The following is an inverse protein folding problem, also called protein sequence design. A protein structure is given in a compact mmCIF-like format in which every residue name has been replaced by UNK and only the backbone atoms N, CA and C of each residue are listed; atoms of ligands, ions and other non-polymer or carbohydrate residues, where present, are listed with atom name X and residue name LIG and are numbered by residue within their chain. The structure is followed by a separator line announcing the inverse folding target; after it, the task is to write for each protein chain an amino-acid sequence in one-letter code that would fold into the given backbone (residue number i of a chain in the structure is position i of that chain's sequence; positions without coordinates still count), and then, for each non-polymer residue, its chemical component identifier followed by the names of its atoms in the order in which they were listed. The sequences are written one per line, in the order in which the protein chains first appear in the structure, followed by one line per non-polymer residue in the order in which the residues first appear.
data_IF_392679903347
#
_entry.id   IF_392679903347
#
_cell.length_a   1.000
_cell.length_b   1.000
_cell.length_c   1.000
_cell.angle_alpha   90.00
_cell.angle_beta   90.00
_cell.angle_gamma   90.00
#
_symmetry.space_group_name_H-M   'P 1'
#
loop_
_entity.id
_entity.type
_entity.pdbx_description
1 polymer ?
#
# COMPACT_ATOMS: atom_id res chain seq x y z
N UNK A 1 -8.24 28.53 24.26
CA UNK A 1 -9.40 27.49 24.38
C UNK A 1 -10.90 27.86 24.80
N UNK A 2 -10.33 28.21 26.36
CA UNK A 2 -11.94 28.56 26.36
C UNK A 2 -12.60 29.79 25.74
N UNK A 3 -12.51 30.66 24.60
CA UNK A 3 -13.24 31.54 23.94
C UNK A 3 -14.12 30.39 23.01
N UNK A 4 -13.68 29.33 22.63
CA UNK A 4 -14.05 28.41 21.83
C UNK A 4 -14.80 27.68 22.36
N UNK A 5 -14.78 27.42 23.30
CA UNK A 5 -15.62 26.35 24.19
C UNK A 5 -16.60 27.29 24.74
N UNK A 6 -16.80 28.33 24.89
CA UNK A 6 -17.99 28.98 25.17
C UNK A 6 -18.81 29.39 23.94
N UNK A 7 -18.05 29.02 22.61
CA UNK A 7 -19.59 28.87 21.84
C UNK A 7 -19.65 28.32 21.28
N UNK A 8 -19.39 26.79 22.07
CA UNK A 8 -19.67 25.74 21.48
C UNK A 8 -18.68 24.44 20.48
N UNK A 9 -17.65 24.64 20.35
CA UNK A 9 -16.97 24.56 19.57
C UNK A 9 -16.36 22.85 19.49
N UNK A 10 -16.50 22.26 18.94
CA UNK A 10 -16.74 20.69 19.13
C UNK A 10 -15.13 20.15 18.55
N UNK A 11 -14.36 20.38 19.94
CA UNK A 11 -13.41 19.63 19.87
C UNK A 11 -12.86 18.30 19.38
N UNK A 12 -13.83 17.30 19.74
CA UNK A 12 -14.01 16.01 19.08
C UNK A 12 -14.06 16.19 17.83
N UNK A 13 -15.03 16.47 17.09
CA UNK A 13 -14.75 16.64 15.42
C UNK A 13 -13.62 16.80 15.33
N UNK A 14 -12.94 18.81 15.52
CA UNK A 14 -11.92 18.86 14.93
C UNK A 14 -10.56 17.74 15.46
N UNK A 15 -10.50 17.20 16.44
CA UNK A 15 -9.47 16.14 16.92
C UNK A 15 -9.33 14.90 16.56
N UNK A 16 -10.69 14.02 16.98
CA UNK A 16 -10.77 12.93 16.28
C UNK A 16 -11.29 12.42 15.06
N UNK A 17 -11.81 13.43 14.21
CA UNK A 17 -12.48 13.34 13.27
C UNK A 17 -12.29 14.22 11.99
N UNK A 18 -10.78 15.05 12.57
CA UNK A 18 -10.59 16.17 11.38
C UNK A 18 -10.15 15.79 10.54
N UNK A 19 -10.31 16.28 9.49
CA UNK A 19 -9.39 16.10 7.80
C UNK A 19 -8.61 16.02 7.94
N UNK A 20 -7.72 15.12 6.99
CA UNK A 20 -6.33 15.22 7.30
C UNK A 20 -5.93 15.77 6.10
N UNK A 21 -4.90 15.98 6.28
CA UNK A 21 -4.37 16.84 5.13
C UNK A 21 -2.34 16.66 5.18
N UNK A 22 -2.50 16.68 3.91
CA UNK A 22 -0.26 16.84 3.36
C UNK A 22 -0.08 17.88 2.88
N UNK A 23 0.97 18.53 3.22
CA UNK A 23 1.39 19.39 2.71
C UNK A 23 2.39 18.82 0.95
N UNK A 24 2.27 19.74 -0.01
CA UNK A 24 3.27 19.71 -1.39
C UNK A 24 4.20 18.76 -0.75
N UNK A 25 5.38 18.98 -0.32
CA UNK A 25 6.45 18.32 0.49
C UNK A 25 6.43 17.30 0.67
N UNK A 26 5.55 16.97 1.67
CA UNK A 26 4.75 15.54 2.52
C UNK A 26 4.48 14.85 1.88
N UNK A 27 3.45 14.92 0.87
CA UNK A 27 2.67 14.22 -0.34
C UNK A 27 4.11 14.05 -1.49
N UNK A 28 5.33 14.89 -1.64
CA UNK A 28 6.26 14.32 -2.32
C UNK A 28 7.53 13.46 -1.52
N UNK A 29 7.56 13.86 -0.81
CA UNK A 29 8.25 12.62 0.45
C UNK A 29 7.67 11.48 0.19
N UNK A 30 6.65 11.38 0.40
CA UNK A 30 6.10 10.03 0.70
C UNK A 30 5.88 9.57 -0.18
N UNK A 31 5.56 9.90 -1.83
CA UNK A 31 5.88 9.13 -3.07
C UNK A 31 7.45 8.86 -3.45
N UNK A 32 8.41 9.68 -2.63
CA UNK A 32 9.78 9.37 -2.75
C UNK A 32 10.27 8.43 -1.88
N UNK A 33 9.61 8.12 -0.75
CA UNK A 33 9.94 6.51 -0.21
C UNK A 33 9.38 5.40 -0.69
N UNK A 34 7.66 5.56 -0.86
CA UNK A 34 7.10 5.03 -1.73
C UNK A 34 8.24 4.24 -2.46
N UNK A 35 8.61 5.15 -3.55
CA UNK A 35 9.37 4.60 -4.84
C UNK A 35 11.25 4.08 -4.19
N UNK A 36 11.23 4.17 -3.22
CA UNK A 36 12.49 3.88 -2.41
C UNK A 36 12.28 2.52 -2.17
N UNK A 37 10.94 1.99 -1.58
CA UNK A 37 10.52 0.70 -1.13
C UNK A 37 10.36 -0.18 -1.69
N UNK A 38 10.15 0.75 -3.44
CA UNK A 38 10.29 -0.04 -4.37
C UNK A 38 11.84 -1.21 -4.85
N UNK A 39 12.17 -0.31 -4.81
CA UNK A 39 13.28 -0.54 -5.08
C UNK A 39 14.41 -1.62 -4.45
N UNK A 40 14.31 -1.16 -2.58
CA UNK A 40 14.33 -1.86 -1.66
C UNK A 40 13.58 -3.82 -1.74
N UNK A 41 12.42 -3.69 -1.88
CA UNK A 41 11.95 -5.04 -1.98
C UNK A 41 11.90 -5.92 -3.41
N UNK A 42 12.65 -4.92 -4.55
CA UNK A 42 13.27 -5.80 -5.99
C UNK A 42 14.38 -6.18 -5.31
N UNK A 43 15.27 -5.68 -4.48
CA UNK A 43 16.72 -5.87 -4.40
C UNK A 43 16.50 -7.57 -3.21
N UNK A 44 15.97 -7.35 -2.35
CA UNK A 44 15.65 -8.39 -0.57
C UNK A 44 15.21 -9.78 -1.38
N UNK A 45 13.94 -9.74 -2.43
CA UNK A 45 13.73 -10.93 -3.23
C UNK A 45 14.87 -11.64 -4.19
N UNK A 46 16.13 -10.55 -3.96
CA UNK A 46 17.66 -11.35 -4.41
C UNK A 46 18.56 -12.28 -3.69
N UNK A 47 18.21 -11.54 -2.19
CA UNK A 47 19.09 -12.36 -1.45
C UNK A 47 18.82 -13.62 -0.91
N UNK A 48 19.67 -14.63 -0.85
CA UNK A 48 19.66 -15.38 -0.25
C UNK A 48 19.31 -16.23 1.21
N UNK A 49 18.93 -16.51 1.84
CA UNK A 49 18.41 -16.30 3.28
C UNK A 49 19.65 -17.06 3.71
N UNK A 50 20.12 -17.12 4.83
CA UNK A 50 21.08 -18.09 5.55
C UNK A 50 20.51 -19.40 6.14
N UNK A 51 20.59 -20.53 5.59
CA UNK A 51 20.70 -21.48 6.89
C UNK A 51 21.03 -21.64 7.88
N UNK A 52 20.36 -21.52 9.52
CA UNK A 52 21.09 -20.89 10.18
C UNK A 52 20.95 -22.05 11.02
N UNK A 53 19.71 -22.75 11.65
CA UNK A 53 19.36 -24.14 11.75
C UNK A 53 19.14 -25.26 11.43
N UNK A 54 19.53 -26.53 11.78
CA UNK A 54 18.73 -27.66 11.79
C UNK A 54 17.41 -28.00 11.43
N UNK A 55 16.59 -26.98 12.13
CA UNK A 55 15.49 -26.93 12.17
C UNK A 55 14.86 -26.10 10.72
N UNK A 56 15.55 -25.12 10.64
CA UNK A 56 15.41 -24.39 9.19
C UNK A 56 15.87 -25.11 7.73
N UNK A 57 16.36 -26.17 7.93
CA UNK A 57 16.93 -27.17 6.93
C UNK A 57 15.65 -28.38 6.74
N UNK A 58 15.57 -28.80 8.37
CA UNK A 58 14.21 -29.64 8.16
C UNK A 58 12.83 -29.05 7.54
N UNK A 59 12.49 -27.74 8.58
CA UNK A 59 11.39 -27.10 7.60
C UNK A 59 11.51 -26.78 5.95
N UNK A 60 12.88 -26.44 5.86
CA UNK A 60 12.99 -26.04 3.95
C UNK A 60 12.69 -27.31 2.94
N UNK A 61 13.39 -28.60 3.74
CA UNK A 61 13.01 -30.06 2.62
C UNK A 61 11.19 -30.26 3.21
N UNK A 62 10.28 -29.79 4.30
CA UNK A 62 8.83 -30.23 4.36
C UNK A 62 8.26 -29.52 3.40
N UNK A 63 8.49 -28.29 3.26
CA UNK A 63 8.16 -26.97 2.42
C UNK A 63 8.24 -27.58 1.03
N UNK A 64 9.50 -27.77 0.46
CA UNK A 64 9.73 -27.73 -0.61
C UNK A 64 8.90 -29.51 -1.28
N UNK A 65 8.72 -30.74 -0.19
CA UNK A 65 7.54 -32.26 -0.60
C UNK A 65 6.64 -31.26 -0.69
N UNK A 66 5.69 -30.30 0.21
CA UNK A 66 4.56 -30.04 0.11
C UNK A 66 4.27 -29.24 -0.65
N UNK A 67 4.74 -28.05 -1.64
CA UNK A 67 5.04 -27.25 -2.98
C UNK A 67 5.10 -28.42 -4.22
N UNK A 68 5.86 -29.08 -4.17
CA UNK A 68 5.91 -30.46 -5.00
C UNK A 68 4.99 -31.15 -4.96
N UNK A 69 4.49 -31.69 -4.14
CA UNK A 69 3.26 -32.39 -4.04
C UNK A 69 1.49 -31.52 -4.26
N UNK A 70 1.83 -29.83 -4.07
CA UNK A 70 0.72 -29.19 -4.59
C UNK A 70 0.33 -29.10 -5.66
N UNK A 71 2.25 -28.54 -6.56
CA UNK A 71 1.88 -28.28 -7.99
C UNK A 71 1.73 -29.46 -8.64
N UNK A 72 2.30 -30.96 -8.53
CA UNK A 72 1.98 -32.13 -9.34
C UNK A 72 0.47 -32.69 -8.96
N UNK A 73 -0.30 -32.12 -7.96
CA UNK A 73 -1.72 -32.54 -7.88
C UNK A 73 -2.25 -31.02 -9.24
N UNK A 74 -1.96 -30.62 -8.95
CA UNK A 74 -2.77 -29.39 -10.02
C UNK A 74 -2.12 -30.02 -11.45
N UNK A 75 -1.12 -30.48 -11.97
CA UNK A 75 -0.81 -30.85 -13.13
C UNK A 75 -1.40 -32.22 -13.24
N UNK A 76 -1.75 -32.92 -12.73
CA UNK A 76 -2.83 -34.17 -12.91
C UNK A 76 -4.16 -34.26 -12.92
N UNK A 77 -4.89 -33.07 -12.18
CA UNK A 77 -6.03 -32.55 -12.81
C UNK A 77 -6.75 -32.22 -13.94
N UNK A 78 -5.36 -31.83 -14.83
CA UNK A 78 -5.97 -31.34 -16.42
C UNK A 78 -6.03 -32.24 -17.38
N UNK A 79 -5.17 -33.65 -16.99
CA UNK A 79 -5.56 -34.97 -17.75
C UNK A 79 -6.94 -36.43 -17.20
N UNK A 80 -7.60 -35.43 -15.94
CA UNK A 80 -9.03 -36.41 -15.60
C UNK A 80 -9.26 -35.21 -14.77
N UNK A 81 -10.89 -34.70 -15.36
CA UNK A 81 -11.63 -34.63 -14.36
C UNK A 81 -11.95 -34.84 -13.06
N UNK A 82 -10.98 -34.61 -11.93
CA UNK A 82 -11.81 -34.87 -10.27
C UNK A 82 -11.13 -33.84 -9.45
N UNK A 83 -12.05 -33.10 -8.96
CA UNK A 83 -12.08 -32.30 -7.96
C UNK A 83 -11.30 -31.77 -7.14
N UNK A 84 -9.96 -30.94 -6.84
CA UNK A 84 -9.14 -30.41 -6.03
C UNK A 84 -9.51 -30.24 -4.85
N UNK A 85 -10.50 -31.54 -4.22
CA UNK A 85 -11.33 -31.28 -2.72
C UNK A 85 -10.24 -32.32 -1.72
N UNK A 86 -9.54 -32.81 -2.66
CA UNK A 86 -9.70 -34.35 -1.46
C UNK A 86 -7.97 -34.63 -1.06
N UNK A 87 -6.98 -33.75 -0.86
CA UNK A 87 -5.95 -34.02 -0.19
C UNK A 87 -4.93 -32.94 0.57
N UNK A 88 -5.01 -31.68 -0.03
CA UNK A 88 -5.07 -30.51 0.84
C UNK A 88 -5.92 -29.83 2.27
N UNK A 89 -7.07 -29.90 1.85
CA UNK A 89 -7.96 -29.62 2.63
C UNK A 89 -8.41 -30.49 4.31
N UNK A 90 -7.60 -31.69 4.07
CA UNK A 90 -7.45 -32.55 5.66
C UNK A 90 -6.09 -32.35 6.07
N UNK A 91 -5.28 -31.40 5.72
CA UNK A 91 -4.17 -30.80 7.07
C UNK A 91 -4.84 -30.07 8.35
N UNK A 92 -4.51 -30.92 9.08
CA UNK A 92 -5.54 -30.79 10.31
C UNK A 92 -5.50 -29.04 11.10
N UNK A 93 -4.60 -28.20 10.35
CA UNK A 93 -4.06 -26.81 10.15
C UNK A 93 -4.42 -25.58 9.55
N UNK A 94 -5.19 -25.93 8.72
CA UNK A 94 -5.50 -24.86 8.40
C UNK A 94 -4.83 -23.83 7.43
N UNK A 95 -3.38 -24.15 7.74
CA UNK A 95 -2.29 -23.14 7.60
C UNK A 95 -2.33 -23.19 6.03
N UNK A 96 -2.28 -24.25 5.39
CA UNK A 96 -2.75 -24.32 3.69
C UNK A 96 -4.13 -23.58 3.04
N UNK A 97 -4.30 -22.81 1.90
CA UNK A 97 -5.95 -22.45 1.59
C UNK A 97 -5.32 -22.61 -0.08
N UNK A 98 -6.30 -23.67 -0.99
CA UNK A 98 -6.24 -23.28 -2.45
C UNK A 98 -7.16 -22.09 -2.96
N UNK A 99 -6.34 -21.41 -3.56
CA UNK A 99 -7.10 -20.20 -3.87
C UNK A 99 -6.76 -19.36 -5.18
N UNK A 100 -7.85 -19.04 -5.93
CA UNK A 100 -7.55 -18.61 -7.64
C UNK A 100 -7.32 -17.02 -6.94
N UNK A 101 -6.01 -16.75 -7.75
CA UNK A 101 -5.30 -15.40 -7.74
C UNK A 101 -4.92 -15.11 -9.44
N UNK A 102 -6.23 -13.89 -9.95
CA UNK A 102 -5.75 -13.83 -10.83
C UNK A 102 -5.90 -14.81 -11.93
N UNK A 103 -6.90 -16.00 -12.20
CA UNK A 103 -7.28 -16.98 -12.90
C UNK A 103 -6.22 -17.76 -12.44
N UNK A 104 -5.52 -17.49 -11.95
CA UNK A 104 -3.68 -18.82 -11.63
C UNK A 104 -4.08 -19.46 -10.00
N UNK A 105 -4.12 -20.52 -10.28
CA UNK A 105 -4.00 -21.35 -9.31
C UNK A 105 -2.93 -20.88 -8.10
N UNK A 106 -3.34 -20.71 -7.10
CA UNK A 106 -2.36 -20.39 -5.67
C UNK A 106 -2.69 -20.77 -4.40
N UNK A 107 -1.82 -20.82 -3.73
CA UNK A 107 -1.69 -21.53 -2.61
C UNK A 107 -1.26 -20.29 -1.53
N UNK A 108 -2.27 -20.17 -0.61
CA UNK A 108 -2.79 -18.96 0.85
C UNK A 108 -1.94 -19.71 2.18
N UNK A 109 -0.86 -19.21 2.30
CA UNK A 109 -0.04 -19.70 3.40
C UNK A 109 -0.69 -18.83 4.56
N UNK A 110 -0.91 -19.38 5.39
CA UNK A 110 -2.09 -18.57 6.93
C UNK A 110 -1.01 -18.90 7.86
N UNK A 111 -1.04 -18.66 8.99
CA UNK A 111 0.13 -18.77 10.33
C UNK A 111 1.29 -19.46 10.49
N UNK A 112 2.21 -18.59 9.74
CA UNK A 112 3.71 -18.70 9.58
C UNK A 112 4.02 -17.34 10.18
N UNK A 113 5.49 -17.84 10.85
CA UNK A 113 5.78 -16.69 11.22
C UNK A 113 6.96 -15.55 10.14
N UNK A 114 7.43 -14.67 9.99
CA UNK A 114 8.12 -13.63 9.26
C UNK A 114 9.55 -14.54 9.23
N UNK A 115 10.03 -15.00 9.79
CA UNK A 115 10.88 -16.22 9.35
C UNK A 115 11.12 -17.08 8.72
N UNK A 116 9.84 -18.05 8.42
CA UNK A 116 9.63 -19.26 8.17
C UNK A 116 9.03 -18.71 6.63
N UNK A 117 7.97 -17.51 6.46
CA UNK A 117 7.62 -16.94 5.14
C UNK A 117 9.17 -16.38 4.37
N UNK A 118 9.68 -16.29 4.76
CA UNK A 118 11.50 -15.86 4.07
C UNK A 118 12.23 -16.90 3.29
N UNK A 119 11.78 -18.68 4.66
CA UNK A 119 12.19 -19.89 4.40
C UNK A 119 11.88 -20.53 3.26
N UNK A 120 10.35 -19.62 2.94
CA UNK A 120 9.31 -20.68 2.07
C UNK A 120 9.46 -20.07 0.93
N UNK A 121 9.90 -18.84 0.48
CA UNK A 121 10.33 -17.62 -0.54
C UNK A 121 11.94 -18.33 -1.12
N UNK A 122 12.45 -18.31 -0.35
CA UNK A 122 14.28 -19.31 -0.75
C UNK A 122 13.99 -20.56 -1.56
N UNK A 123 12.78 -21.52 -1.10
CA UNK A 123 12.22 -22.81 -1.34
C UNK A 123 12.22 -22.55 -2.87
N UNK A 124 11.02 -21.35 -2.77
CA UNK A 124 10.03 -21.47 -4.08
C UNK A 124 11.24 -20.80 -4.95
N UNK A 125 11.99 -20.18 -4.77
CA UNK A 125 12.61 -19.38 -5.81
C UNK A 125 14.09 -20.13 -6.28
N UNK A 126 14.68 -21.11 -5.57
CA UNK A 126 16.10 -22.19 -5.49
C UNK A 126 15.26 -23.42 -6.65
N UNK A 127 14.20 -23.71 -5.82
CA UNK A 127 14.15 -25.50 -6.52
C UNK A 127 12.69 -25.15 -7.35
N UNK A 128 12.01 -24.21 -8.00
CA UNK A 128 10.83 -24.29 -8.48
C UNK A 128 10.97 -23.08 -9.91
N UNK A 129 10.73 -23.17 -10.78
CA UNK A 129 11.01 -22.37 -11.82
C UNK A 129 9.27 -21.45 -12.21
N UNK A 130 8.81 -22.28 -12.35
CA UNK A 130 7.35 -22.04 -12.32
C UNK A 130 5.95 -21.68 -10.97
N UNK A 131 6.80 -21.33 -10.03
CA UNK A 131 6.52 -21.05 -8.83
C UNK A 131 6.78 -19.68 -8.38
N UNK A 132 5.72 -18.78 -7.90
CA UNK A 132 5.79 -17.25 -7.62
C UNK A 132 5.41 -16.89 -6.17
N UNK A 133 6.53 -16.81 -5.21
CA UNK A 133 5.89 -16.32 -4.06
C UNK A 133 5.75 -14.66 -4.14
N UNK A 134 4.35 -14.20 -3.47
CA UNK A 134 3.73 -12.86 -3.58
C UNK A 134 3.31 -12.92 -2.41
N UNK A 135 3.49 -11.54 -2.17
CA UNK A 135 2.60 -10.98 -0.89
C UNK A 135 1.86 -9.96 -1.52
N UNK A 136 0.61 -10.07 -0.70
CA UNK A 136 -0.54 -9.34 -0.88
C UNK A 136 -1.10 -8.83 0.48
N UNK A 137 -1.53 -6.94 0.19
CA UNK A 137 -1.22 -6.61 1.19
C UNK A 137 -3.30 -7.25 1.07
N UNK A 138 -3.40 -7.84 2.85
CA UNK A 138 -5.02 -7.84 3.05
C UNK A 138 -5.67 -6.04 3.48
N UNK A 139 -7.37 -7.13 3.47
CA UNK A 139 -7.85 -6.01 4.15
C UNK A 139 -7.93 -5.61 5.31
N UNK A 140 -7.68 -6.15 6.11
CA UNK A 140 -7.28 -6.42 7.56
C UNK A 140 -5.49 -6.06 7.55
N UNK A 141 -4.84 -5.42 8.53
CA UNK A 141 -3.14 -4.96 8.41
C UNK A 141 -2.27 -6.31 8.42
N UNK A 142 -3.00 -7.30 8.27
CA UNK A 142 -2.47 -8.43 7.93
C UNK A 142 -1.97 -9.14 6.43
N UNK A 143 -0.55 -8.74 5.90
CA UNK A 143 -0.21 -9.16 4.41
C UNK A 143 -0.45 -10.59 4.34
N UNK A 144 -1.22 -11.28 3.61
CA UNK A 144 -1.56 -12.26 3.20
C UNK A 144 -0.03 -12.77 2.05
N UNK A 145 0.00 -14.16 2.24
CA UNK A 145 1.29 -14.52 1.55
C UNK A 145 1.11 -15.49 0.54
N UNK A 146 1.01 -15.74 -0.78
CA UNK A 146 0.70 -16.42 -1.57
C UNK A 146 1.63 -17.17 -2.41
N UNK A 147 1.76 -18.47 -3.16
CA UNK A 147 2.38 -18.93 -3.75
C UNK A 147 1.29 -19.46 -4.78
N UNK A 148 1.91 -18.79 -5.82
CA UNK A 148 1.37 -19.13 -7.37
C UNK A 148 1.66 -19.78 -8.42
N UNK A 149 1.17 -20.80 -9.30
CA UNK A 149 1.65 -21.22 -10.53
C UNK A 149 1.60 -20.50 -11.44
N UNK A 150 2.45 -20.58 -12.27
CA UNK A 150 2.90 -19.87 -13.79
C UNK A 150 3.45 -21.28 -14.75
N UNK A 151 2.78 -21.05 -15.79
CA UNK A 151 2.84 -21.97 -17.06
C UNK A 151 4.00 -21.60 -17.46
N UNK A 152 4.76 -20.19 -17.24
CA UNK A 152 5.65 -19.84 -17.96
C UNK A 152 6.45 -18.57 -17.86
N UNK A 153 7.96 -18.74 -18.01
CA UNK A 153 8.40 -17.57 -17.33
C UNK A 153 8.24 -16.39 -18.39
N UNK A 154 7.87 -15.91 -18.90
CA UNK A 154 7.15 -14.95 -19.13
C UNK A 154 5.32 -14.24 -18.55
N UNK A 155 4.84 -15.60 -18.11
CA UNK A 155 3.46 -15.37 -17.45
C UNK A 155 3.97 -15.31 -16.09
N UNK A 156 5.61 -15.67 -15.19
CA UNK A 156 5.72 -15.23 -14.21
C UNK A 156 6.45 -13.78 -13.92
N UNK A 157 6.80 -13.24 -15.51
CA UNK A 157 7.39 -11.77 -14.62
C UNK A 157 5.42 -10.71 -15.27
N UNK A 158 4.74 -11.36 -16.21
CA UNK A 158 3.69 -10.67 -15.87
C UNK A 158 2.98 -10.70 -14.96
N UNK A 159 2.84 -11.52 -14.12
CA UNK A 159 2.51 -11.67 -12.59
C UNK A 159 3.15 -10.57 -11.83
N UNK A 160 4.40 -10.64 -11.86
CA UNK A 160 5.22 -9.92 -11.08
C UNK A 160 5.27 -8.25 -11.24
N UNK A 161 4.59 -7.81 -12.54
CA UNK A 161 5.08 -6.76 -13.06
C UNK A 161 3.13 -6.31 -12.36
N UNK A 162 1.86 -7.20 -12.33
CA UNK A 162 1.02 -7.16 -12.19
C UNK A 162 0.81 -6.62 -10.82
N UNK A 163 1.38 -7.57 -9.90
CA UNK A 163 1.69 -7.66 -8.15
C UNK A 163 2.18 -5.87 -8.05
N UNK A 164 3.34 -5.69 -8.90
CA UNK A 164 4.03 -4.69 -8.76
C UNK A 164 3.00 -3.32 -8.38
N UNK A 165 2.34 -3.69 -9.87
CA UNK A 165 1.69 -2.35 -10.40
C UNK A 165 -0.06 -2.12 -9.20
N UNK A 166 -0.35 -3.55 -8.93
CA UNK A 166 -1.11 -3.24 -7.72
C UNK A 166 -0.63 -2.81 -6.47
N UNK A 167 0.23 -3.27 -5.75
CA UNK A 167 1.12 -2.24 -4.36
C UNK A 167 1.11 -0.87 -4.97
N UNK A 168 1.71 -0.38 -5.89
CA UNK A 168 1.62 1.10 -6.31
C UNK A 168 0.34 1.60 -6.50
N UNK A 169 -0.27 1.08 -7.27
CA UNK A 169 -2.13 1.55 -7.10
C UNK A 169 -2.09 1.68 -5.70
N UNK A 170 -2.77 0.84 -4.74
CA UNK A 170 -3.19 0.70 -3.24
C UNK A 170 -1.65 2.28 -2.23
N UNK A 171 -0.45 1.70 -2.80
CA UNK A 171 0.15 3.00 -1.79
C UNK A 171 -0.46 4.65 -2.58
N UNK A 172 -0.59 4.42 -3.89
CA UNK A 172 -0.47 5.89 -4.10
C UNK A 172 -2.11 6.24 -4.25
N UNK A 173 -3.17 5.21 -3.91
CA UNK A 173 -4.25 5.68 -3.75
C UNK A 173 -4.62 6.52 -1.50
N UNK A 174 -3.62 5.27 -0.79
CA UNK A 174 -3.39 5.48 0.63
C UNK A 174 -2.84 7.02 0.53
N UNK A 175 -1.95 6.78 -0.12
CA UNK A 175 -1.22 8.71 0.01
C UNK A 175 -2.24 10.31 -1.01
N UNK A 176 -2.93 9.37 -1.73
CA UNK A 176 -3.89 10.41 -2.42
C UNK A 176 -5.00 10.52 -1.61
N UNK A 177 -5.23 9.63 -0.53
CA UNK A 177 -6.65 9.66 0.40
C UNK A 177 -6.05 10.79 1.72
N UNK A 178 -4.71 10.43 2.30
CA UNK A 178 -4.37 11.49 2.87
C UNK A 178 -4.09 12.92 2.49
N UNK A 179 -4.28 13.17 1.63
CA UNK A 179 -4.21 14.93 1.09
C UNK A 179 -4.94 15.47 1.57
N UNK A 180 -6.01 14.75 1.56
CA UNK A 180 -7.40 15.63 2.55
C UNK A 180 -7.86 16.74 1.98
N UNK A 181 -7.71 17.54 2.82
CA UNK A 181 -8.25 19.07 2.63
C UNK A 181 -7.55 20.17 1.60
N UNK A 182 -6.06 19.30 1.71
CA UNK A 182 -5.84 20.31 0.54
C UNK A 182 -6.38 20.12 -0.93
N UNK A 183 -7.38 19.14 -1.64
CA UNK A 183 -7.46 19.22 -2.69
C UNK A 183 -8.57 20.38 -2.93
N UNK A 184 -9.23 20.66 -1.68
CA UNK A 184 -10.25 22.18 -1.58
C UNK A 184 -9.00 23.00 -2.14
N UNK A 185 -8.08 23.45 -1.25
CA UNK A 185 -7.00 24.50 -1.63
C UNK A 185 -6.66 24.40 -2.43
N UNK A 186 -6.19 23.26 -3.24
CA UNK A 186 -5.89 23.47 -4.67
C UNK A 186 -6.46 23.65 -5.96
N UNK A 187 -8.06 23.03 -5.52
CA UNK A 187 -8.75 23.68 -6.39
C UNK A 187 -9.56 25.64 -6.71
N UNK A 188 -9.61 25.98 -5.11
CA UNK A 188 -9.68 27.28 -5.22
C UNK A 188 -8.48 27.86 -5.64
N UNK A 189 -7.26 27.58 -5.48
CA UNK A 189 -6.09 28.42 -6.23
C UNK A 189 -6.12 27.97 -8.02
N UNK A 190 -6.86 26.95 -8.21
CA UNK A 190 -6.77 26.78 -9.70
C UNK A 190 -7.94 27.78 -10.27
N UNK A 191 -8.90 27.98 -9.66
CA UNK A 191 -10.03 29.04 -10.02
C UNK A 191 -9.31 30.27 -10.11
N UNK A 192 -8.51 30.77 -9.85
CA UNK A 192 -7.95 31.90 -9.79
C UNK A 192 -9.15 32.90 -9.68
N UNK A 193 -10.08 32.59 -8.74
CA UNK A 193 -11.12 33.45 -8.13
C UNK A 193 -10.75 34.57 -7.04
N UNK A 194 -11.23 35.44 -7.33
CA UNK A 194 -11.06 36.33 -6.12
C UNK A 194 -11.80 36.04 -4.45
N UNK A 195 -10.38 35.95 -3.42
CA UNK A 195 -11.17 35.30 -2.16
C UNK A 195 -11.04 36.61 -1.23
N UNK A 196 -11.84 37.32 -0.87
CA UNK A 196 -12.63 38.16 0.25
C UNK A 196 -12.17 37.49 1.64
N UNK A 197 -11.55 37.81 2.53
CA UNK A 197 -11.64 37.79 4.07
C UNK A 197 -11.36 39.17 4.73
N UNK A 198 -12.33 39.03 6.11
CA UNK A 198 -12.43 40.27 6.44
C UNK A 198 -10.81 40.03 8.07
N UNK A 199 -10.15 41.28 8.08
CA UNK A 199 -9.00 40.70 9.03
C UNK A 199 -8.13 39.36 9.17
N UNK A 200 -8.28 38.94 7.68
CA UNK A 200 -7.46 37.41 7.15
C UNK A 200 -5.93 37.51 7.12
N UNK A 201 -5.17 38.42 7.73
CA UNK A 201 -3.67 38.45 7.47
C UNK A 201 -3.31 36.94 8.04
N UNK A 202 -3.67 36.95 9.56
CA UNK A 202 -3.08 35.39 10.32
C UNK A 202 -3.43 33.83 9.52
N UNK A 203 -4.75 34.38 9.31
CA UNK A 203 -5.27 32.82 8.92
C UNK A 203 -4.65 33.03 7.57
N UNK A 204 -4.48 34.03 6.28
CA UNK A 204 -3.48 33.70 5.39
C UNK A 204 -2.38 32.97 5.51
N UNK A 205 -1.52 34.10 6.66
CA UNK A 205 -0.22 33.34 7.02
C UNK A 205 -0.05 32.04 7.44
N UNK A 206 -0.88 31.46 8.20
CA UNK A 206 -1.45 30.43 8.73
C UNK A 206 -1.52 28.53 7.00
N UNK A 207 -2.10 29.37 6.98
CA UNK A 207 -2.92 28.72 5.04
C UNK A 207 -1.20 28.86 4.85
N UNK A 208 -0.66 29.76 4.15
CA UNK A 208 0.57 29.74 3.40
C UNK A 208 1.88 29.11 4.57
N UNK A 209 2.17 28.69 5.23
CA UNK A 209 3.13 28.31 5.72
C UNK A 209 2.66 26.75 6.14
N UNK A 210 1.58 26.49 6.44
CA UNK A 210 1.46 24.40 6.58
C UNK A 210 0.96 24.88 5.23
N UNK A 211 0.83 24.85 4.14
CA UNK A 211 0.80 24.62 2.86
C UNK A 211 1.95 24.39 1.82
N UNK A 212 2.85 25.29 2.41
CA UNK A 212 4.14 25.65 1.58
C UNK A 212 4.10 26.03 0.10
N UNK A 213 3.01 27.08 -0.40
CA UNK A 213 2.51 27.26 -1.45
C UNK A 213 4.20 27.82 -2.63
N UNK A 214 4.19 27.47 -3.63
CA UNK A 214 5.16 27.69 -4.33
C UNK A 214 4.81 29.05 -4.76
N UNK A 215 3.48 29.32 -5.16
CA UNK A 215 2.82 30.79 -6.09
C UNK A 215 2.27 32.12 -4.85
N UNK A 216 3.47 32.92 -3.89
CA UNK A 216 3.03 33.28 -3.75
C UNK A 216 2.68 34.85 -3.47
N UNK A 217 3.01 35.05 -5.34
CA UNK A 217 2.54 36.30 -5.68
C UNK A 217 1.23 36.21 -6.07
N UNK A 218 0.20 35.29 -7.34
CA UNK A 218 -0.73 35.36 -7.33
C UNK A 218 -2.17 35.51 -6.13
N UNK A 219 -1.80 34.74 -5.19
CA UNK A 219 -2.37 34.37 -4.44
C UNK A 219 -2.63 36.16 -3.01
N UNK A 220 -1.76 36.55 -3.01
CA UNK A 220 -1.40 37.89 -2.04
C UNK A 220 -2.18 39.06 -3.27
N UNK A 221 -1.77 38.93 -4.07
CA UNK A 221 -1.87 39.96 -5.56
C UNK A 221 -3.78 39.98 -5.11
N UNK A 222 -4.82 39.28 -5.22
CA UNK A 222 -5.68 39.26 -5.41
C UNK A 222 -6.44 39.39 -3.65
N UNK A 223 -6.08 39.41 -2.93
CA UNK A 223 -6.38 39.57 -1.48
C UNK A 223 -6.72 41.06 -0.82
N UNK A 224 -5.86 41.72 -1.55
CA UNK A 224 -5.15 43.35 -0.77
C UNK A 224 -6.25 44.55 -1.39
N UNK A 225 -7.46 43.98 -1.97
CA UNK A 225 -7.63 45.17 -2.44
C UNK A 225 -8.88 45.65 -1.65
N UNK A 226 -9.49 45.26 -1.03
CA UNK A 226 -10.23 45.61 0.03
C UNK A 226 -10.49 46.39 1.85
N UNK A 227 -8.74 46.40 2.22
CA UNK A 227 -8.93 47.16 2.93
C UNK A 227 -8.40 48.91 2.90
N UNK A 228 -8.01 49.21 1.89
CA UNK A 228 -7.33 50.36 1.63
C UNK A 228 -8.36 51.38 1.52
N UNK A 229 -9.71 51.16 0.95
CA UNK A 229 -10.65 52.38 0.44
C UNK A 229 -11.52 52.42 1.40
N UNK A 230 -11.33 52.34 2.64
CA UNK A 230 -12.42 52.71 3.86
C UNK A 230 -11.80 53.20 5.16
N UNK A 231 -10.50 53.87 4.85
CA UNK A 231 -10.09 55.54 5.12
C UNK A 231 -10.21 56.68 5.20
N UNK A 232 -10.69 56.71 3.62
CA UNK A 232 -10.62 58.47 3.50
C UNK A 232 -12.49 58.08 2.86
N UNK A 233 -13.53 58.50 3.47
CA UNK A 233 -14.63 59.56 3.26
C UNK A 233 -15.20 59.28 4.34
#
# INVERSE_FOLDING_TARGET
MDFLAKYHFDFNTCIRQGVSYLSRWQEDEALRRLNLRYEDELSEQARDVPLFSITDILFSERMKNRLREWRDGLLKDTSGGSQLEGSFLNDSNQQFQNIFYKMRPALSLNGFTSHQLRLIQSVTKKHFKDLAFVRVEGESSCSQQLVVYTDSESDRDLLKKEVMDDYRRQAEMKIKAAIGFRHVIDLLSSEKKLIIGHNCFLANSWVLFRWKLKNLSTLLTNVFHTSLTLKYS
#
